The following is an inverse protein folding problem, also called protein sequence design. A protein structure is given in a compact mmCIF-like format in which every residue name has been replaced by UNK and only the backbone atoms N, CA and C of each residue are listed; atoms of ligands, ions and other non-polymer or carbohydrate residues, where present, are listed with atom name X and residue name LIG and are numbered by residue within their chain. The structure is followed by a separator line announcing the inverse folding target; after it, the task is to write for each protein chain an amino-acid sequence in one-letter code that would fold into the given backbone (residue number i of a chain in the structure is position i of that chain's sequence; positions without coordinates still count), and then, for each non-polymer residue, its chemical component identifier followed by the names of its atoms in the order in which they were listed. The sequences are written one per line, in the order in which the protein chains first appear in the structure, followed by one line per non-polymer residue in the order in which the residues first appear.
data_IF_386834234870
#
_entry.id   IF_386834234870
#
_cell.length_a   1.000
_cell.length_b   1.000
_cell.length_c   1.000
_cell.angle_alpha   90.00
_cell.angle_beta   90.00
_cell.angle_gamma   90.00
#
_symmetry.space_group_name_H-M   'P 1'
#
loop_
_entity.id
_entity.type
_entity.pdbx_description
1 polymer ?
#
# COMPACT_ATOMS: atom_id res chain seq x y z
N UNK A 1 29.84 -10.71 -2.39
CA UNK A 1 29.41 -10.85 -1.10
C UNK A 1 28.49 -12.07 -1.05
N UNK A 2 28.84 -12.72 -0.03
CA UNK A 2 28.04 -13.79 0.44
C UNK A 2 26.12 -13.73 0.54
N UNK A 3 24.83 -14.15 -0.06
CA UNK A 3 23.81 -13.60 -0.10
C UNK A 3 23.43 -13.76 1.67
N UNK A 4 24.05 -14.89 1.90
CA UNK A 4 23.85 -15.16 3.30
C UNK A 4 23.98 -13.69 4.36
N UNK A 5 25.22 -13.16 4.20
CA UNK A 5 26.04 -12.31 5.10
C UNK A 5 25.13 -10.66 4.35
N UNK A 6 24.37 -10.62 3.09
CA UNK A 6 23.90 -9.31 2.63
C UNK A 6 22.54 -9.59 3.21
N UNK A 7 21.91 -10.69 3.56
CA UNK A 7 20.49 -10.96 4.55
C UNK A 7 20.67 -10.75 5.90
N UNK A 8 21.72 -10.99 6.07
CA UNK A 8 22.11 -10.81 8.18
C UNK A 8 22.75 -9.30 8.14
N UNK A 9 23.03 -8.75 7.32
CA UNK A 9 23.42 -7.55 7.05
C UNK A 9 22.09 -6.19 7.30
N UNK A 10 21.21 -7.01 6.31
CA UNK A 10 19.38 -6.38 6.36
C UNK A 10 19.09 -6.42 7.38
N UNK A 11 19.01 -7.69 8.46
CA UNK A 11 18.32 -8.23 9.24
C UNK A 11 18.85 -7.05 10.32
N UNK A 12 19.87 -6.73 10.81
CA UNK A 12 20.28 -6.34 11.30
C UNK A 12 20.34 -4.61 11.64
N UNK A 13 20.24 -3.95 10.16
CA UNK A 13 20.31 -2.93 10.04
C UNK A 13 18.84 -2.59 10.14
N UNK A 14 17.74 -3.13 10.23
CA UNK A 14 16.31 -3.32 10.22
C UNK A 14 15.68 -3.72 11.34
N UNK A 15 16.75 -3.58 12.56
CA UNK A 15 16.43 -4.39 13.76
C UNK A 15 15.28 -5.62 14.26
N UNK A 16 15.43 -6.81 13.18
CA UNK A 16 14.38 -7.72 13.26
C UNK A 16 14.53 -8.51 14.28
N UNK A 17 13.03 -9.15 14.89
CA UNK A 17 12.98 -9.30 15.69
C UNK A 17 12.14 -11.06 15.35
N UNK A 18 13.13 -11.87 15.39
CA UNK A 18 12.61 -13.30 15.58
C UNK A 18 12.10 -13.66 16.59
N UNK A 19 10.48 -14.17 16.20
CA UNK A 19 9.51 -14.56 17.65
C UNK A 19 9.57 -15.95 17.11
N UNK A 20 10.53 -16.62 18.40
CA UNK A 20 10.45 -18.41 18.52
C UNK A 20 9.06 -19.42 18.13
N UNK A 21 7.73 -18.49 19.14
CA UNK A 21 6.33 -18.89 19.24
C UNK A 21 6.05 -18.75 17.78
N UNK A 22 6.22 -19.16 16.46
CA UNK A 22 6.23 -18.33 15.03
C UNK A 22 4.62 -18.07 14.83
N UNK A 23 3.45 -19.29 15.29
CA UNK A 23 2.34 -18.78 14.81
C UNK A 23 1.28 -18.43 15.51
N UNK A 24 2.06 -17.45 17.18
CA UNK A 24 0.70 -17.41 17.82
C UNK A 24 0.53 -15.70 17.37
N UNK A 25 1.44 -14.81 16.77
CA UNK A 25 1.29 -13.40 16.59
C UNK A 25 0.30 -13.32 15.11
N UNK A 26 0.26 -14.70 14.43
CA UNK A 26 -0.54 -14.82 13.06
C UNK A 26 -1.95 -15.24 14.01
N UNK A 27 -1.94 -16.12 14.79
CA UNK A 27 -3.22 -16.53 15.74
C UNK A 27 -4.37 -14.90 15.34
N UNK A 28 -5.64 -15.38 14.99
CA UNK A 28 -6.56 -14.31 15.02
C UNK A 28 -7.28 -14.93 15.90
N UNK A 29 -7.73 -13.90 16.92
CA UNK A 29 -8.94 -13.66 17.75
C UNK A 29 -9.69 -12.85 17.17
N UNK A 30 -10.91 -13.45 17.24
CA UNK A 30 -12.31 -12.86 16.42
C UNK A 30 -12.64 -12.10 17.95
N UNK A 31 -12.73 -12.39 18.95
CA UNK A 31 -13.13 -12.23 20.14
C UNK A 31 -12.68 -11.36 20.59
N UNK A 32 -11.67 -11.63 20.65
CA UNK A 32 -10.12 -10.22 21.28
C UNK A 32 -10.22 -8.98 20.62
N UNK A 33 -10.09 -9.32 19.42
CA UNK A 33 -10.54 -7.58 18.48
C UNK A 33 -11.68 -7.25 18.28
N UNK A 34 -13.04 -8.16 18.55
CA UNK A 34 -14.48 -7.47 18.85
C UNK A 34 -14.24 -6.65 19.84
N UNK A 35 -13.70 -7.18 21.23
CA UNK A 35 -13.95 -6.48 22.56
C UNK A 35 -13.20 -5.36 22.53
N UNK A 36 -11.60 -5.63 21.80
CA UNK A 36 -11.04 -4.08 21.87
C UNK A 36 -12.05 -2.95 20.95
N UNK A 37 -12.55 -3.47 19.95
CA UNK A 37 -13.52 -2.63 18.83
C UNK A 37 -14.65 -2.16 19.87
N UNK A 38 -15.39 -3.08 20.83
CA UNK A 38 -16.28 -2.46 21.19
C UNK A 38 -16.00 -1.35 22.69
N UNK A 39 -14.60 -1.67 23.38
CA UNK A 39 -14.27 -1.05 24.17
C UNK A 39 -13.63 0.79 24.07
N UNK A 40 -13.02 0.33 22.81
CA UNK A 40 -12.58 1.78 21.89
C UNK A 40 -11.88 2.34 23.02
N UNK A 41 -10.42 2.06 23.34
CA UNK A 41 -9.37 2.58 24.35
C UNK A 41 -8.76 4.02 23.87
N UNK A 42 -9.37 3.95 22.56
CA UNK A 42 -8.21 5.33 21.76
C UNK A 42 -9.32 6.71 22.13
N UNK A 43 -10.53 6.42 22.17
CA UNK A 43 -11.78 7.46 22.49
C UNK A 43 -11.00 8.20 23.93
N UNK A 44 -10.95 7.42 24.80
CA UNK A 44 -10.30 7.86 26.16
C UNK A 44 -9.28 8.21 26.56
N UNK A 45 -8.27 7.60 25.23
CA UNK A 45 -6.46 8.53 25.40
C UNK A 45 -6.30 8.22 24.00
N UNK A 46 -5.98 9.58 23.37
CA UNK A 46 -5.72 9.79 22.34
C UNK A 46 -4.09 9.32 21.88
N UNK A 47 -3.54 9.21 22.89
CA UNK A 47 -2.21 8.03 22.55
C UNK A 47 -2.12 6.66 22.61
N UNK A 48 -3.39 6.32 23.15
CA UNK A 48 -3.31 4.84 23.46
C UNK A 48 -2.48 4.05 22.42
N UNK A 49 -2.71 4.23 20.86
CA UNK A 49 -1.50 3.36 19.94
C UNK A 49 -0.19 3.88 19.89
N UNK A 50 0.89 3.33 21.18
CA UNK A 50 1.99 3.60 20.59
C UNK A 50 3.13 3.20 19.77
N UNK A 51 2.99 1.76 19.85
CA UNK A 51 3.47 1.01 19.04
C UNK A 51 3.08 -0.02 17.71
N UNK A 52 3.70 0.34 16.76
CA UNK A 52 3.71 -0.92 15.68
C UNK A 52 4.47 -1.75 15.68
N UNK A 53 3.90 -2.82 15.42
CA UNK A 53 4.94 -4.34 15.10
C UNK A 53 4.80 -4.63 13.35
N UNK A 54 5.36 -4.64 12.29
CA UNK A 54 5.81 -4.88 11.11
C UNK A 54 6.10 -5.97 10.55
N UNK A 55 5.53 -6.77 9.82
CA UNK A 55 6.24 -8.01 9.41
C UNK A 55 7.21 -7.83 8.52
N UNK A 56 7.96 -8.89 8.31
CA UNK A 56 9.64 -8.58 7.20
C UNK A 56 8.97 -8.51 5.77
N UNK A 57 7.74 -9.75 5.71
CA UNK A 57 7.38 -9.74 4.26
C UNK A 57 6.43 -8.19 3.81
N UNK A 58 5.17 -7.56 5.38
CA UNK A 58 4.57 -6.34 4.54
C UNK A 58 5.57 -5.34 4.27
N UNK A 59 6.47 -5.12 5.52
CA UNK A 59 8.19 -4.08 4.96
C UNK A 59 8.47 -4.55 3.67
N UNK A 60 9.18 -5.82 3.09
CA UNK A 60 9.76 -5.55 1.93
C UNK A 60 8.21 -5.39 0.54
N UNK A 61 6.90 -5.85 0.51
CA UNK A 61 6.30 -5.41 -0.49
C UNK A 61 6.26 -4.00 -0.45
N UNK A 62 6.16 -3.24 0.69
CA UNK A 62 5.79 -1.49 1.18
C UNK A 62 6.89 -1.49 -0.18
N UNK A 63 7.84 -1.73 0.25
CA UNK A 63 9.65 -1.14 0.09
C UNK A 63 9.57 -1.31 -1.55
N UNK A 64 9.23 -2.39 -2.09
CA UNK A 64 9.42 -2.79 -3.51
C UNK A 64 8.57 -1.88 -3.87
N UNK A 65 7.48 -2.07 -3.68
CA UNK A 65 6.28 -0.89 -4.09
C UNK A 65 6.59 0.78 -4.34
N UNK A 66 6.62 0.87 -2.78
CA UNK A 66 7.49 2.38 -2.99
C UNK A 66 8.80 2.42 -4.49
N UNK A 67 9.53 1.79 -4.70
CA UNK A 67 10.65 2.04 -5.04
C UNK A 67 9.99 1.97 -6.90
N UNK A 68 8.40 1.14 -7.12
CA UNK A 68 8.34 0.77 -8.51
C UNK A 68 7.62 2.25 -8.59
N UNK A 69 7.41 3.10 -8.12
CA UNK A 69 6.74 4.25 -8.32
C UNK A 69 7.91 4.68 -8.59
N UNK A 70 8.86 5.10 -8.43
CA UNK A 70 9.95 6.04 -8.83
C UNK A 70 10.01 7.76 -8.46
N UNK A 71 9.48 8.13 -9.03
CA UNK A 71 9.55 9.58 -8.34
C UNK A 71 7.76 10.01 -7.81
N UNK A 72 6.72 8.89 -8.50
CA UNK A 72 5.70 9.02 -8.34
C UNK A 72 5.28 8.48 -6.83
N UNK A 73 4.47 9.33 -6.16
CA UNK A 73 3.54 8.60 -4.95
C UNK A 73 2.92 7.32 -4.63
N UNK A 74 2.83 6.40 -4.51
CA UNK A 74 2.38 5.07 -4.49
C UNK A 74 2.02 4.83 -3.11
N UNK A 75 0.59 4.55 -3.23
CA UNK A 75 -0.29 3.92 -1.80
C UNK A 75 -0.20 2.76 -1.98
N UNK A 76 -1.15 2.26 -1.01
CA UNK A 76 -1.39 0.73 -0.54
C UNK A 76 -2.29 0.65 0.90
N UNK A 77 -2.84 -0.46 1.25
CA UNK A 77 -3.71 -0.85 2.21
C UNK A 77 -2.76 -2.12 3.53
N UNK A 78 -3.04 -1.92 4.45
CA UNK A 78 -2.48 -2.19 5.71
C UNK A 78 -2.78 -3.41 6.49
N UNK A 79 -2.90 -4.60 6.39
CA UNK A 79 -3.71 -5.78 7.12
C UNK A 79 -3.54 -6.54 8.10
N UNK A 80 -3.68 -6.44 9.36
CA UNK A 80 -3.38 -7.18 10.47
C UNK A 80 -4.21 -6.82 11.99
N UNK A 81 -4.00 -6.75 13.05
CA UNK A 81 -4.46 -6.96 13.70
C UNK A 81 -4.35 -5.88 14.96
N UNK A 82 -5.42 -6.10 16.21
CA UNK A 82 -4.15 -4.74 17.37
C UNK A 82 -4.46 -5.61 18.71
N UNK A 83 -3.38 -5.67 19.04
CA UNK A 83 -2.80 -6.15 20.64
C UNK A 83 -2.92 -5.63 21.68
N UNK A 84 -3.47 -4.93 22.62
CA UNK A 84 -3.46 -4.34 23.91
C UNK A 84 -2.81 -2.78 22.89
N UNK A 85 -2.25 -1.62 23.59
CA UNK A 85 -1.54 -0.64 22.85
C UNK A 85 -0.34 -0.40 21.44
N UNK A 86 -0.73 -2.09 21.07
CA UNK A 86 0.16 -2.38 20.03
C UNK A 86 -0.55 -2.35 18.22
N UNK A 87 -0.47 -1.92 17.54
CA UNK A 87 -0.84 -2.44 15.87
C UNK A 87 0.32 -3.15 15.56
N UNK A 88 -0.36 -4.22 14.55
CA UNK A 88 0.46 -5.32 14.35
C UNK A 88 -0.06 -5.00 13.12
N UNK A 89 1.14 -5.42 12.30
CA UNK A 89 0.52 -5.40 10.09
C UNK A 89 1.56 -6.26 10.12
N UNK A 90 0.32 -7.48 9.19
CA UNK A 90 0.96 -9.20 9.16
C UNK A 90 0.96 -9.01 7.87
N UNK A 91 0.14 -8.06 6.71
CA UNK A 91 0.66 -8.26 5.14
C UNK A 91 0.16 -6.64 4.73
N UNK A 92 0.27 -6.33 3.59
CA UNK A 92 -0.06 -5.52 2.89
C UNK A 92 -0.16 -5.46 1.53
N UNK A 93 -1.34 -4.51 0.62
CA UNK A 93 -1.27 -4.89 -0.82
C UNK A 93 -1.34 -3.07 -1.49
N UNK A 94 -0.76 -3.34 -2.89
CA UNK A 94 -0.71 -2.38 -3.52
C UNK A 94 -2.23 -1.66 -3.80
N UNK A 95 -2.18 -0.18 -3.83
CA UNK A 95 -3.17 0.10 -4.94
C UNK A 95 -2.96 0.68 -6.10
N UNK A 96 -3.57 0.63 -7.23
CA UNK A 96 -3.51 1.01 -8.35
C UNK A 96 -3.11 2.66 -8.55
N UNK A 97 -2.21 2.60 -9.62
CA UNK A 97 -1.63 3.81 -9.34
C UNK A 97 -3.12 5.10 -10.01
N UNK A 98 -3.78 4.73 -11.04
CA UNK A 98 -4.69 5.31 -11.36
C UNK A 98 -5.94 5.53 -10.13
N UNK A 99 -6.05 6.92 -9.91
CA UNK A 99 -6.45 7.34 -9.03
C UNK A 99 -8.36 7.48 -9.85
N UNK A 100 -8.80 5.86 -9.71
CA UNK A 100 -10.14 5.92 -9.92
C UNK A 100 -10.83 5.61 -8.47
N UNK A 101 -11.72 6.43 -7.41
CA UNK A 101 -12.03 6.00 -6.66
C UNK A 101 -12.82 4.94 -6.13
N UNK A 102 -11.96 3.90 -6.22
CA UNK A 102 -12.11 2.49 -6.14
C UNK A 102 -12.61 2.39 -4.23
N UNK A 103 -13.77 2.71 -4.12
CA UNK A 103 -14.60 2.63 -2.65
C UNK A 103 -14.11 1.29 -2.37
N UNK A 104 -12.94 1.37 -1.29
CA UNK A 104 -12.37 -0.01 -0.72
C UNK A 104 -13.61 0.01 0.08
N UNK A 105 -14.67 -1.15 -0.17
CA UNK A 105 -14.95 -1.69 0.40
C UNK A 105 -14.53 -1.90 2.19
N UNK A 106 -15.09 -1.92 2.77
CA UNK A 106 -14.51 -2.11 4.31
C UNK A 106 -13.77 -3.89 4.30
N UNK A 107 -12.52 -3.58 3.95
CA UNK A 107 -11.61 -5.00 4.08
C UNK A 107 -11.87 -5.17 5.44
N UNK A 108 -12.41 -6.43 5.69
CA UNK A 108 -12.05 -6.89 7.30
C UNK A 108 -10.93 -7.02 7.46
N UNK A 109 -10.22 -6.67 8.53
CA UNK A 109 -8.96 -6.70 9.31
C UNK A 109 -8.07 -5.38 8.18
N UNK A 110 -8.90 -4.26 7.78
CA UNK A 110 -7.77 -3.80 7.30
C UNK A 110 -6.95 -2.86 8.77
N UNK A 111 -5.75 -2.30 8.64
CA UNK A 111 -5.60 -1.32 10.10
C UNK A 111 -5.13 -0.27 9.76
N UNK A 112 -4.74 0.08 8.16
CA UNK A 112 -4.34 1.21 7.86
C UNK A 112 -3.71 1.48 6.66
N UNK A 113 -2.81 2.49 5.79
CA UNK A 113 -2.45 2.43 4.65
C UNK A 113 -0.98 3.18 5.02
N UNK A 114 -0.44 2.93 3.61
CA UNK A 114 0.98 3.35 3.21
C UNK A 114 1.14 4.10 2.11
N UNK A 115 1.95 5.34 2.07
CA UNK A 115 2.12 5.77 1.00
C UNK A 115 4.16 6.55 0.73
N UNK A 116 4.41 6.40 -0.34
CA UNK A 116 5.75 6.83 -0.38
C UNK A 116 5.59 8.16 -0.46
N UNK A 117 7.13 8.68 -0.05
CA UNK A 117 7.61 9.98 -0.48
C UNK A 117 9.26 10.01 -0.61
N UNK A 118 8.74 9.79 -2.25
CA UNK A 118 10.03 9.83 -2.92
C UNK A 118 11.39 11.09 -2.91
N UNK A 119 12.21 11.03 -1.86
CA UNK A 119 13.00 11.51 -0.98
C UNK A 119 13.44 12.80 -0.70
N UNK A 120 12.06 13.18 -0.13
CA UNK A 120 11.77 14.50 0.73
C UNK A 120 11.37 13.20 2.61
N UNK A 121 11.35 12.26 2.83
CA UNK A 121 11.39 11.79 4.03
C UNK A 121 10.03 11.27 4.50
N UNK A 122 9.86 10.70 5.71
CA UNK A 122 8.89 10.48 6.41
C UNK A 122 7.89 11.14 7.09
N UNK A 123 7.13 12.11 7.13
CA UNK A 123 6.20 12.78 7.73
C UNK A 123 5.00 13.07 7.04
N UNK A 124 3.72 13.31 7.61
CA UNK A 124 2.30 13.86 6.71
C UNK A 124 2.47 15.07 6.27
N UNK A 125 1.97 15.02 5.22
CA UNK A 125 1.25 16.57 4.76
C UNK A 125 0.24 16.55 5.39
N UNK A 126 -0.39 17.91 4.98
CA UNK A 126 -1.88 18.71 5.16
C UNK A 126 -2.94 17.75 4.98
N UNK A 127 -2.27 17.25 3.17
CA UNK A 127 -3.37 16.07 2.64
C UNK A 127 -3.48 14.68 3.55
N UNK A 128 -2.27 14.31 4.05
CA UNK A 128 -2.24 13.35 4.48
C UNK A 128 -2.97 13.11 5.72
N UNK A 129 -2.48 14.38 6.39
CA UNK A 129 -3.21 14.27 7.92
C UNK A 129 -4.90 13.88 7.82
N UNK A 130 -5.10 15.28 7.07
CA UNK A 130 -6.76 15.62 6.74
C UNK A 130 -7.16 13.42 6.54
N UNK A 131 -6.47 12.73 5.52
CA UNK A 131 -6.81 11.26 5.18
C UNK A 131 -7.09 10.50 5.90
N UNK A 132 -6.20 10.55 6.86
CA UNK A 132 -5.78 9.97 8.12
C UNK A 132 -6.53 10.16 8.99
N UNK A 133 -7.27 11.21 9.48
CA UNK A 133 -8.34 11.62 10.48
C UNK A 133 -9.78 11.41 9.74
N UNK A 134 -10.14 11.25 8.46
CA UNK A 134 -11.01 11.16 8.11
C UNK A 134 -11.37 9.75 8.49
N UNK A 135 -10.40 8.36 7.83
CA UNK A 135 -10.18 7.09 8.24
C UNK A 135 -10.41 6.63 9.19
N UNK A 136 -9.37 7.22 10.14
CA UNK A 136 -9.29 7.26 11.72
C UNK A 136 -11.33 7.32 12.56
N UNK A 137 -11.48 8.37 12.10
CA UNK A 137 -13.21 8.46 12.43
C UNK A 137 -14.21 7.84 11.91
N UNK A 138 -13.76 6.54 10.69
CA UNK A 138 -14.84 5.76 10.01
C UNK A 138 -14.25 4.59 10.30
N UNK A 139 -12.96 4.59 10.32
CA UNK A 139 -12.53 2.77 10.19
C UNK A 139 -11.50 3.24 11.59
N UNK A 140 -11.84 2.86 12.65
CA UNK A 140 -10.57 2.69 13.50
C UNK A 140 -10.47 0.99 13.93
N UNK A 141 -9.47 0.61 14.52
CA UNK A 141 -7.93 1.57 14.49
C UNK A 141 -7.14 1.69 12.97
N UNK A 142 -6.90 2.75 12.81
CA UNK A 142 -5.91 2.94 11.76
C UNK A 142 -5.04 3.36 11.82
N UNK A 143 -3.97 3.66 11.00
CA UNK A 143 -2.75 3.66 10.94
C UNK A 143 -2.10 4.40 9.71
N UNK A 144 -1.44 5.28 9.71
CA UNK A 144 -0.50 5.47 8.56
C UNK A 144 0.61 5.21 8.53
N UNK A 145 1.31 4.82 7.62
CA UNK A 145 2.95 4.50 7.32
C UNK A 145 3.21 4.95 5.95
N UNK A 146 4.33 5.88 6.36
CA UNK A 146 5.05 6.78 4.89
C UNK A 146 6.63 5.93 4.84
N UNK A 147 6.78 5.58 3.68
CA UNK A 147 8.17 5.18 3.02
C UNK A 147 8.82 6.02 2.30
N UNK A 148 10.14 6.57 2.73
CA UNK A 148 11.10 6.91 1.54
C UNK A 148 11.62 6.22 1.15
N UNK A 149 11.63 5.73 -0.60
CA UNK A 149 12.42 4.83 -1.33
C UNK A 149 13.82 5.18 -1.74
N UNK A 150 13.87 6.49 -2.07
CA UNK A 150 15.55 7.28 -1.94
C UNK A 150 16.34 7.23 -0.73
N UNK A 151 15.88 7.75 0.20
CA UNK A 151 16.58 7.27 1.58
C UNK A 151 17.31 6.53 1.58
N UNK A 152 16.05 5.46 1.81
CA UNK A 152 16.44 4.11 1.93
C UNK A 152 17.21 3.26 1.21
N UNK A 153 17.24 3.70 -0.31
CA UNK A 153 18.70 2.99 -0.81
C UNK A 153 20.22 4.16 -0.45
N UNK A 154 20.05 5.40 0.41
CA UNK A 154 21.14 5.64 0.08
C UNK A 154 21.52 5.33 1.51
N UNK A 155 20.64 5.17 2.56
CA UNK A 155 20.92 5.00 4.13
C UNK A 155 21.31 3.52 3.92
N UNK A 156 21.17 2.56 3.63
CA UNK A 156 20.84 0.99 3.59
C UNK A 156 20.12 0.45 4.05
N UNK A 157 19.13 1.57 5.10
CA UNK A 157 18.12 1.10 5.90
C UNK A 157 17.08 1.68 5.66
N UNK A 158 15.62 0.44 5.60
CA UNK A 158 14.60 1.42 5.35
C UNK A 158 14.35 2.83 6.42
N UNK A 159 14.13 3.51 5.69
CA UNK A 159 13.23 4.91 5.94
C UNK A 159 12.03 5.09 5.92
N UNK A 160 11.86 5.12 6.98
CA UNK A 160 9.67 4.87 7.61
C UNK A 160 9.21 5.08 8.44
N UNK A 161 8.36 5.63 8.85
CA UNK A 161 7.27 6.13 9.47
C UNK A 161 5.54 6.09 9.50
N UNK A 162 5.47 6.04 11.36
CA UNK A 162 3.99 5.55 11.78
C UNK A 162 3.77 6.18 12.13
N UNK A 163 2.55 7.07 11.57
CA UNK A 163 1.83 7.59 12.44
C UNK A 163 0.40 8.38 12.53
N UNK A 164 -0.53 8.46 13.18
CA UNK A 164 -1.78 8.63 13.75
C UNK A 164 -1.69 10.23 14.25
N UNK A 165 -3.00 10.74 13.85
CA UNK A 165 -3.69 11.78 14.04
C UNK A 165 -4.30 12.04 15.59
N UNK A 166 -4.42 13.26 15.73
CA UNK A 166 -5.37 13.76 16.88
C UNK A 166 -6.31 14.06 16.84
N UNK A 167 -7.30 13.49 17.86
CA UNK A 167 -8.86 13.68 17.61
C UNK A 167 -8.91 15.26 17.33
N UNK A 168 -9.56 15.31 16.72
CA UNK A 168 -9.93 17.22 16.13
C UNK A 168 -9.83 18.09 17.49
N UNK A 169 -9.05 19.18 17.58
CA UNK A 169 -9.38 20.18 18.43
C UNK A 169 -8.80 19.47 20.04
N UNK A 170 -8.15 18.28 19.78
CA UNK A 170 -7.39 17.83 21.09
C UNK A 170 -6.06 18.85 20.99
N UNK A 171 -5.67 19.11 21.93
CA UNK A 171 -4.40 19.57 21.90
C UNK A 171 -3.16 19.21 23.06
N UNK A 172 -2.06 18.93 22.34
CA UNK A 172 -1.14 17.48 23.27
C UNK A 172 -0.57 18.96 23.98
N UNK A 173 -0.44 18.01 25.15
CA UNK A 173 0.07 19.63 26.69
C UNK A 173 1.23 19.58 26.47
N UNK A 174 2.38 18.86 25.46
CA UNK A 174 3.85 19.38 25.96
C UNK A 174 4.81 19.53 24.70
N UNK A 175 4.29 19.30 23.35
CA UNK A 175 4.74 19.61 21.68
C UNK A 175 3.71 19.99 20.94
N UNK A 176 3.86 20.97 20.86
CA UNK A 176 3.89 22.45 19.47
C UNK A 176 2.68 21.58 18.65
N UNK A 177 1.95 22.03 18.38
CA UNK A 177 1.11 22.47 17.43
C UNK A 177 1.32 21.06 16.10
N UNK A 178 1.62 19.89 15.93
CA UNK A 178 1.48 18.79 15.32
C UNK A 178 -0.07 18.00 15.23
N UNK A 179 -1.00 17.91 14.08
CA UNK A 179 -1.97 17.46 14.26
C UNK A 179 -2.02 15.90 14.17
N UNK A 180 -0.48 15.61 14.20
CA UNK A 180 -0.14 13.85 14.36
C UNK A 180 0.87 13.26 15.43
N UNK A 181 0.66 12.58 15.59
CA UNK A 181 2.19 11.93 16.54
C UNK A 181 2.99 10.48 15.68
N UNK A 182 4.01 9.72 15.93
CA UNK A 182 4.81 8.94 15.81
C UNK A 182 4.40 8.37 16.93
N UNK A 183 4.36 6.86 15.83
CA UNK A 183 3.76 5.14 16.86
C UNK A 183 5.51 4.53 16.73
N UNK A 184 6.18 4.18 17.77
CA UNK A 184 7.48 3.34 17.73
C UNK A 184 7.60 1.87 16.86
N UNK A 185 7.97 1.99 16.11
CA UNK A 185 8.44 0.43 15.11
C UNK A 185 8.93 -0.64 15.27
N UNK A 186 8.56 -1.74 15.07
CA UNK A 186 9.20 -2.49 15.54
C UNK A 186 9.43 -3.67 14.18
N UNK A 187 10.07 -4.48 13.88
CA UNK A 187 9.65 -5.24 13.28
C UNK A 187 10.04 -7.20 13.56
N UNK A 188 9.12 -7.67 13.00
CA UNK A 188 9.41 -9.35 12.99
C UNK A 188 9.19 -10.47 11.83
N UNK A 189 9.61 -11.23 12.07
CA UNK A 189 9.34 -12.21 10.87
C UNK A 189 9.00 -13.82 11.50
N UNK A 190 7.87 -14.26 10.76
CA UNK A 190 7.81 -15.52 10.85
C UNK A 190 8.46 -16.45 10.56
N UNK A 191 8.38 -18.08 11.05
CA UNK A 191 8.56 -18.92 9.94
C UNK A 191 8.72 -19.15 8.67
N UNK A 192 7.61 -18.93 8.43
CA UNK A 192 6.53 -18.06 7.07
C UNK A 192 7.53 -17.25 6.12
N UNK A 193 7.65 -16.07 6.94
CA UNK A 193 8.17 -15.45 6.16
C UNK A 193 9.54 -15.81 6.33
N UNK A 194 10.32 -15.98 6.68
CA UNK A 194 11.91 -16.18 6.60
C UNK A 194 11.79 -17.36 5.56
N UNK A 195 11.28 -18.35 4.68
CA UNK A 195 10.71 -18.99 3.86
C UNK A 195 10.69 -18.71 2.75
N UNK A 196 10.11 -17.80 2.67
CA UNK A 196 9.59 -16.45 1.61
C UNK A 196 10.90 -15.84 1.64
N UNK A 197 11.47 -15.06 2.54
CA UNK A 197 12.44 -14.44 2.70
C UNK A 197 13.91 -15.02 1.58
N UNK A 198 14.20 -16.38 2.26
CA UNK A 198 15.41 -16.81 1.74
C UNK A 198 14.99 -17.37 0.58
N UNK A 199 13.49 -17.47 -0.33
CA UNK A 199 13.33 -17.88 -1.51
C UNK A 199 13.50 -16.17 -2.50
N UNK A 200 13.06 -15.63 -1.96
CA UNK A 200 13.13 -14.63 -2.88
C UNK A 200 14.48 -13.20 -2.55
N UNK A 201 15.10 -13.84 -1.63
CA UNK A 201 16.62 -13.42 -1.40
C UNK A 201 17.51 -13.56 -2.82
N UNK A 202 17.47 -14.97 -3.31
CA UNK A 202 18.19 -15.50 -4.29
C UNK A 202 17.72 -15.18 -5.52
N UNK A 203 17.09 -14.41 -5.46
CA UNK A 203 16.17 -13.66 -7.12
C UNK A 203 16.24 -12.25 -7.46
N UNK A 204 15.72 -11.59 -6.16
CA UNK A 204 15.85 -10.53 -6.24
C UNK A 204 16.59 -9.28 -5.39
N UNK A 205 16.80 -9.48 -4.32
CA UNK A 205 17.08 -8.96 -3.31
C UNK A 205 18.82 -8.81 -3.06
N UNK A 206 19.54 -9.10 -3.33
CA UNK A 206 20.72 -9.52 -3.87
C UNK A 206 21.32 -8.26 -4.69
N UNK A 207 20.65 -8.82 -5.79
CA UNK A 207 21.19 -7.70 -6.95
C UNK A 207 20.25 -6.05 -6.57
N UNK A 208 19.53 -6.27 -5.74
CA UNK A 208 18.81 -4.61 -5.43
C UNK A 208 19.63 -4.25 -4.26
N UNK A 209 20.21 -4.60 -3.32
CA UNK A 209 20.96 -3.91 -2.30
C UNK A 209 22.29 -4.26 -2.35
N UNK A 210 23.03 -5.04 -3.33
CA UNK A 210 24.26 -5.22 -3.14
C UNK A 210 24.81 -5.08 -4.24
N UNK A 211 23.80 -4.65 -5.81
CA UNK A 211 25.16 -3.90 -6.61
C UNK A 211 25.22 -2.56 -6.57
N UNK A 212 26.24 -2.40 -7.07
CA UNK A 212 26.38 -0.82 -6.84
C UNK A 212 25.73 -0.35 -8.12
N UNK A 213 24.91 0.55 -7.71
CA UNK A 213 23.92 1.27 -8.71
C UNK A 213 24.44 1.51 -9.99
N UNK A 214 25.34 2.19 -10.68
CA UNK A 214 26.54 1.97 -11.86
C UNK A 214 26.31 1.06 -12.47
N UNK A 215 26.66 -0.15 -12.40
CA UNK A 215 26.33 -1.62 -12.88
C UNK A 215 25.28 -2.15 -13.06
N UNK A 216 24.08 -2.10 -12.38
CA UNK A 216 22.44 -3.02 -12.47
C UNK A 216 21.69 -1.87 -13.28
N UNK A 217 22.24 -0.70 -13.44
CA UNK A 217 21.19 0.38 -13.85
C UNK A 217 20.63 0.28 -15.27
N UNK A 218 21.44 -0.47 -15.73
CA UNK A 218 21.53 -0.28 -17.60
C UNK A 218 20.28 -1.44 -17.73
N UNK A 219 20.92 -2.92 -16.79
CA UNK A 219 19.70 -4.45 -17.20
C UNK A 219 18.47 -3.88 -16.62
N UNK A 220 18.06 -3.30 -15.35
CA UNK A 220 16.82 -2.47 -14.65
C UNK A 220 16.78 -1.69 -15.26
N UNK A 221 17.05 -0.96 -16.04
CA UNK A 221 16.14 0.28 -17.08
C UNK A 221 15.70 -0.59 -18.50
N UNK A 222 16.67 -1.34 -19.07
CA UNK A 222 16.56 -2.12 -19.85
C UNK A 222 15.39 -2.98 -20.02
N UNK A 223 15.13 -3.30 -18.32
CA UNK A 223 13.99 -4.57 -17.90
C UNK A 223 12.93 -3.68 -17.30
N UNK A 224 12.79 -2.67 -17.46
CA UNK A 224 11.77 -1.82 -16.91
C UNK A 224 11.19 -0.77 -18.39
N UNK A 225 11.88 -0.60 -19.43
CA UNK A 225 12.03 -0.54 -20.39
C UNK A 225 10.36 -1.07 -21.19
N UNK A 226 11.02 -2.43 -21.42
CA UNK A 226 11.06 -3.55 -21.98
C UNK A 226 8.99 -4.06 -21.30
N UNK A 227 8.84 -3.77 -19.96
CA UNK A 227 7.89 -4.24 -19.12
C UNK A 227 7.11 -2.75 -19.24
N UNK A 228 7.38 -1.76 -19.51
CA UNK A 228 6.71 -0.81 -20.03
C UNK A 228 5.96 -0.25 -21.77
N UNK A 229 6.95 -1.27 -22.14
CA UNK A 229 6.51 -1.15 -23.66
C UNK A 229 5.38 -2.18 -23.80
N UNK A 230 5.59 -3.37 -23.24
CA UNK A 230 4.51 -4.44 -22.74
C UNK A 230 3.71 -4.22 -22.35
N UNK A 231 3.18 -3.33 -21.52
CA UNK A 231 2.16 -2.74 -21.14
C UNK A 231 1.67 -1.58 -22.01
N UNK A 232 2.10 -0.71 -22.58
CA UNK A 232 2.31 -0.06 -23.67
C UNK A 232 0.72 -0.31 -24.78
N UNK A 233 1.93 -1.72 -25.41
CA UNK A 233 1.14 -2.46 -26.11
C UNK A 233 0.04 -3.82 -25.87
N UNK A 234 -0.45 -3.90 -24.68
CA UNK A 234 -1.46 -3.98 -23.82
C UNK A 234 -2.52 -3.13 -23.82
N UNK A 235 -2.08 -1.80 -23.56
CA UNK A 235 -3.32 -0.88 -23.33
C UNK A 235 -3.74 -0.58 -24.69
N UNK A 236 -2.76 -0.70 -26.07
CA UNK A 236 -2.90 -0.05 -26.96
C UNK A 236 -4.12 -1.73 -27.78
N UNK A 237 -3.76 -2.71 -27.50
CA UNK A 237 -4.36 -3.71 -28.01
C UNK A 237 -6.13 -3.64 -27.29
N UNK A 238 -6.24 -2.94 -26.20
CA UNK A 238 -7.60 -2.89 -25.02
C UNK A 238 -8.05 -1.88 -25.79
N UNK A 239 -7.41 -0.64 -26.35
CA UNK A 239 -7.85 0.82 -26.94
C UNK A 239 -8.55 0.23 -28.40
N UNK A 240 -7.87 -0.45 -29.14
CA UNK A 240 -8.22 -0.94 -30.44
C UNK A 240 -9.45 -2.05 -30.35
N UNK A 241 -9.39 -2.68 -28.86
CA UNK A 241 -10.79 -3.75 -28.85
C UNK A 241 -11.80 -2.65 -28.36
N UNK A 242 -11.71 -2.03 -27.48
CA UNK A 242 -12.57 -0.93 -26.84
C UNK A 242 -13.62 0.08 -28.21
N UNK A 243 -12.58 0.88 -29.10
CA UNK A 243 -12.99 1.44 -30.02
C UNK A 243 -13.85 0.61 -31.04
N UNK A 244 -13.27 -0.82 -31.32
CA UNK A 244 -14.13 -1.32 -32.06
C UNK A 244 -15.18 -1.79 -32.05
N UNK A 245 -15.51 -2.04 -30.41
CA UNK A 245 -16.75 -2.25 -29.29
C UNK A 245 -17.47 -0.88 -29.67
N UNK A 246 -17.49 -0.08 -29.33
CA UNK A 246 -18.04 1.41 -29.98
C UNK A 246 -18.70 1.69 -31.24
N UNK A 247 -17.22 1.71 -31.55
CA UNK A 247 -18.03 1.48 -33.40
C UNK A 247 -18.79 0.15 -33.75
N UNK A 248 -18.97 -0.65 -32.89
CA UNK A 248 -20.19 -1.47 -33.64
C UNK A 248 -21.63 -1.41 -32.73
N UNK A 249 -21.75 -0.58 -31.15
CA UNK A 249 -22.66 -0.07 -30.99
C UNK A 249 -23.18 1.02 -31.24
N UNK A 250 -22.47 2.19 -32.05
CA UNK A 250 -22.94 3.26 -32.51
C UNK A 250 -23.62 3.12 -34.17
N UNK A 251 -22.82 1.74 -35.11
CA UNK A 251 -23.35 1.60 -35.97
C UNK A 251 -24.75 0.88 -35.93
N UNK A 252 -24.71 -0.18 -35.08
CA UNK A 252 -26.11 -0.99 -34.56
C UNK A 252 -27.28 0.18 -34.29
N UNK A 253 -26.88 1.19 -32.89
CA UNK A 253 -28.00 1.79 -32.48
C UNK A 253 -28.00 3.12 -34.01
N UNK A 254 -27.36 3.44 -35.13
CA UNK A 254 -27.45 4.00 -35.97
C UNK A 254 -28.47 3.10 -37.41
N UNK A 255 -28.06 2.03 -37.78
CA UNK A 255 -29.51 0.94 -38.12
C UNK A 255 -30.80 1.08 -37.65
N UNK A 256 -30.94 0.83 -35.97
CA UNK A 256 -31.79 0.37 -34.86
C UNK A 256 -32.70 2.29 -35.32
N UNK A 257 -31.92 3.36 -35.34
CA UNK A 257 -32.86 4.38 -35.66
C UNK A 257 -33.34 4.77 -36.88
N UNK A 258 -32.61 4.20 -38.31
CA UNK A 258 -32.96 3.76 -39.23
C UNK A 258 -34.05 3.38 -39.68
N UNK A 259 -34.25 1.97 -39.06
CA UNK A 259 -35.21 1.34 -39.11
C UNK A 259 -36.66 1.85 -38.46
N UNK A 260 -36.62 2.20 -37.64
CA UNK A 260 -37.82 3.46 -36.31
C UNK A 260 -38.02 4.32 -37.35
N UNK A 261 -37.15 5.22 -38.26
CA UNK A 261 -37.69 6.07 -38.81
C UNK A 261 -38.30 5.35 -40.18
N UNK A 262 -37.73 4.13 -40.80
CA UNK A 262 -38.76 3.82 -42.10
C UNK A 262 -40.04 3.17 -41.48
N UNK A 263 -40.41 2.66 -40.67
CA UNK A 263 -41.67 2.25 -40.05
C UNK A 263 -42.56 3.42 -39.57
N UNK A 264 -42.00 4.75 -39.27
CA UNK A 264 -42.88 5.79 -38.90
C UNK A 264 -43.44 6.37 -40.39
N UNK A 265 -42.58 6.65 -41.29
CA UNK A 265 -42.87 7.36 -42.67
C UNK A 265 -43.91 6.08 -43.07
N UNK A 266 -43.90 4.61 -43.04
CA UNK A 266 -44.79 3.99 -43.79
C UNK A 266 -46.23 4.06 -43.35
N UNK A 267 -46.60 4.85 -42.04
CA UNK A 267 -47.69 4.53 -41.04
C UNK A 267 -48.72 6.03 -41.44
N UNK A 268 -48.24 6.78 -42.54
CA UNK A 268 -48.56 8.06 -42.65
C UNK A 268 -49.73 7.83 -44.18
N UNK A 269 -50.00 6.78 -44.80
CA UNK A 269 -50.40 6.50 -46.03
C UNK A 269 -51.77 5.81 -45.99
N UNK A 270 -52.72 5.64 -45.34
CA UNK A 270 -53.88 5.16 -44.80
C UNK A 270 -54.88 5.16 -43.67
N UNK A 271 -55.51 7.18 -44.41
CA UNK A 271 -56.57 7.18 -43.33
C UNK A 271 -56.84 8.34 -44.54
#
# INVERSE_FOLDING_TARGET
MDSKNAMKTWELGNDMETISSVDEIYRYDKKQQQDILTAKPWEKDPHYFKHIKVSALALLKMVMHARSGGNLEVMGLLLGKVDGNTMICMDCFALPVEGTETRVRRLENAIGWYHSHPGYGCWLSGIDVSTQMLNQQFQEPFVAIVIDPVRTISAGKVNIGAFRTYPKGYKAPDEAQSDYYSLDMSYFKSSLDRKLLESLWNKYWVNTLSSASLLTNAEYTTGQVFDLADKLEQSEAQLGRGGFMLGMETSEKKSEDKLAKSTKDGFVFWS
#
